data_IF_736370204303
#
_entry.id   IF_736370204303
#
_cell.length_a   1.000
_cell.length_b   1.000
_cell.length_c   1.000
_cell.angle_alpha   90.00
_cell.angle_beta   90.00
_cell.angle_gamma   90.00
#
_symmetry.space_group_name_H-M   'P 1'
#
loop_
_entity.id
_entity.type
_entity.pdbx_description
1 polymer ?
#
# COMPACT_ATOMS: atom_id res chain seq x y z
N UNK A 1 -10.22 -18.17 -12.78
CA UNK A 1 -9.76 -16.97 -11.98
C UNK A 1 -8.45 -16.94 -10.74
N UNK A 2 -7.83 -17.87 -10.56
CA UNK A 2 -6.98 -18.51 -9.35
C UNK A 2 -5.57 -17.39 -9.75
N UNK A 3 -4.83 -17.60 -11.06
CA UNK A 3 -3.64 -17.49 -11.93
C UNK A 3 -3.91 -15.85 -12.07
N UNK A 4 -5.66 -15.23 -12.16
CA UNK A 4 -5.04 -13.60 -11.88
C UNK A 4 -5.52 -13.08 -10.46
N UNK A 5 -6.05 -13.93 -9.49
CA UNK A 5 -5.68 -13.58 -8.22
C UNK A 5 -4.65 -13.68 -7.76
N UNK A 6 -3.67 -14.62 -7.86
CA UNK A 6 -2.42 -15.03 -7.81
C UNK A 6 -1.65 -13.87 -8.18
N UNK A 7 -1.63 -13.33 -9.63
CA UNK A 7 -0.85 -12.29 -9.94
C UNK A 7 -1.20 -10.89 -9.43
N UNK A 8 -2.82 -10.61 -8.78
CA UNK A 8 -2.78 -9.84 -8.10
C UNK A 8 -1.75 -9.58 -7.08
N UNK A 9 -2.11 -10.66 -6.37
CA UNK A 9 -1.33 -10.69 -5.18
C UNK A 9 0.17 -10.59 -4.79
N UNK A 10 0.79 -10.82 -5.95
CA UNK A 10 2.24 -11.12 -6.33
C UNK A 10 1.89 -9.65 -6.31
N UNK A 11 1.48 -8.73 -7.23
CA UNK A 11 1.82 -7.55 -7.38
C UNK A 11 1.36 -6.07 -5.97
N UNK A 12 0.35 -6.74 -5.48
CA UNK A 12 0.00 -6.17 -4.40
C UNK A 12 1.52 -5.86 -3.50
N UNK A 13 1.85 -7.00 -3.03
CA UNK A 13 2.93 -7.17 -2.64
C UNK A 13 4.49 -6.43 -2.89
N UNK A 14 4.44 -6.63 -4.38
CA UNK A 14 5.63 -5.81 -4.93
C UNK A 14 5.18 -4.41 -4.80
N UNK A 15 3.90 -3.98 -4.67
CA UNK A 15 3.52 -2.54 -4.22
C UNK A 15 4.01 -1.73 -2.98
N UNK A 16 4.03 -3.11 -1.78
CA UNK A 16 4.55 -2.77 -0.72
C UNK A 16 5.97 -2.73 -0.36
N UNK A 17 6.83 -3.69 -0.93
CA UNK A 17 8.04 -4.10 -1.41
C UNK A 17 9.00 -2.21 -2.08
N UNK A 18 7.85 -1.58 -2.89
CA UNK A 18 8.48 -0.78 -3.84
C UNK A 18 8.19 0.72 -2.89
N UNK A 19 7.24 0.32 -1.85
CA UNK A 19 7.38 1.48 -1.32
C UNK A 19 8.23 1.41 0.20
N UNK A 20 8.69 0.25 0.97
CA UNK A 20 9.80 0.07 1.64
C UNK A 20 11.36 0.42 0.70
N UNK A 21 11.64 0.28 -0.58
CA UNK A 21 12.39 0.73 -1.42
C UNK A 21 12.90 1.78 -1.24
N UNK A 22 11.50 2.74 -2.04
CA UNK A 22 11.51 4.04 -1.54
C UNK A 22 12.18 4.58 -0.06
N UNK A 23 11.46 4.17 0.95
CA UNK A 23 11.62 4.46 2.21
C UNK A 23 12.89 4.30 2.47
N UNK A 24 13.78 2.89 2.26
CA UNK A 24 15.05 2.80 2.91
C UNK A 24 16.23 3.31 1.73
N UNK A 25 16.26 3.92 0.38
CA UNK A 25 16.82 4.53 -0.21
C UNK A 25 17.22 5.99 0.26
N UNK A 26 15.99 6.96 1.24
CA UNK A 26 16.39 7.74 1.09
C UNK A 26 16.52 8.12 2.53
N UNK A 27 16.52 7.29 3.23
CA UNK A 27 17.17 6.79 4.80
C UNK A 27 18.46 6.54 4.35
N UNK A 28 18.89 5.91 3.88
CA UNK A 28 20.46 5.32 3.21
C UNK A 28 21.46 6.46 2.80
N UNK A 29 20.89 7.43 1.90
CA UNK A 29 21.21 8.52 1.37
C UNK A 29 21.20 9.48 2.44
N UNK A 30 20.66 9.89 3.71
CA UNK A 30 20.01 10.37 4.69
C UNK A 30 19.26 11.86 4.17
N UNK A 31 18.71 11.54 3.20
CA UNK A 31 17.81 13.12 2.27
C UNK A 31 16.26 12.90 2.93
N UNK A 32 15.54 12.01 3.48
CA UNK A 32 14.33 11.87 3.78
C UNK A 32 13.29 12.14 3.20
N UNK A 33 13.63 12.08 1.77
CA UNK A 33 12.58 12.63 0.79
C UNK A 33 11.05 11.69 0.27
N UNK A 34 10.03 12.43 -0.32
CA UNK A 34 9.45 11.64 -0.44
C UNK A 34 9.54 11.53 -2.11
N UNK A 35 9.33 9.80 -2.52
CA UNK A 35 9.83 9.80 -4.21
C UNK A 35 8.90 8.84 -4.61
N UNK A 36 8.98 8.68 -6.06
CA UNK A 36 7.72 8.10 -6.88
C UNK A 36 7.83 6.69 -6.75
N UNK A 37 8.59 5.90 -6.05
CA UNK A 37 8.85 5.01 -5.65
C UNK A 37 7.66 4.12 -4.31
N UNK A 38 7.39 5.62 -3.82
CA UNK A 38 6.46 5.41 -2.53
C UNK A 38 4.88 5.88 -3.23
N UNK A 39 4.48 6.97 -4.33
CA UNK A 39 3.55 6.73 -4.49
C UNK A 39 3.54 5.70 -5.35
N UNK A 40 4.05 5.18 -7.07
CA UNK A 40 3.57 4.08 -7.39
C UNK A 40 3.27 2.52 -6.68
N UNK A 41 4.19 2.63 -5.40
CA UNK A 41 4.01 1.15 -4.17
C UNK A 41 2.61 1.87 -3.95
N UNK A 42 2.21 2.50 -3.45
CA UNK A 42 0.98 2.76 -2.69
C UNK A 42 -0.11 2.59 -3.70
N UNK A 43 -0.20 3.40 -5.21
CA UNK A 43 -1.15 3.08 -5.99
C UNK A 43 -1.32 1.90 -6.69
N UNK A 44 -0.51 0.63 -6.80
CA UNK A 44 0.00 -0.28 -7.04
C UNK A 44 -0.99 -1.17 -5.83
N UNK A 45 -0.67 -0.77 -4.85
CA UNK A 45 -1.44 -1.37 -3.30
C UNK A 45 -2.62 -1.47 -3.85
N UNK A 46 -3.19 0.27 -3.91
CA UNK A 46 -4.74 0.40 -3.84
C UNK A 46 -5.64 -0.07 -4.73
N UNK A 47 -5.03 -0.17 -6.37
CA UNK A 47 -5.16 -0.97 -7.23
C UNK A 47 -6.01 -2.07 -7.13
N UNK A 48 -4.57 -3.12 -6.80
CA UNK A 48 -4.55 -4.45 -7.24
C UNK A 48 -5.35 -4.78 -5.54
N UNK A 49 -5.31 -3.88 -4.99
CA UNK A 49 -6.43 -4.32 -3.24
C UNK A 49 -7.79 -4.32 -3.17
N UNK A 50 -8.28 -3.30 -4.32
CA UNK A 50 -10.23 -3.03 -4.82
C UNK A 50 -10.04 -4.19 -5.93
N UNK A 51 -9.19 -4.44 -6.78
CA UNK A 51 -9.48 -5.33 -7.48
C UNK A 51 -9.58 -6.79 -6.70
N UNK A 52 -8.68 -7.56 -5.95
CA UNK A 52 -9.03 -7.99 -4.93
C UNK A 52 -9.73 -8.34 -4.35
N UNK A 53 -10.44 -7.48 -3.56
CA UNK A 53 -11.82 -7.49 -2.76
C UNK A 53 -12.78 -7.77 -4.18
N UNK A 54 -13.12 -7.25 -5.30
CA UNK A 54 -14.20 -7.31 -6.28
C UNK A 54 -14.19 -8.84 -6.93
N UNK A 55 -13.17 -9.08 -7.53
CA UNK A 55 -12.92 -10.81 -7.54
C UNK A 55 -13.33 -11.75 -6.24
N UNK A 56 -13.30 -11.43 -5.07
CA UNK A 56 -13.26 -12.34 -3.98
C UNK A 56 -14.89 -12.02 -4.31
N UNK A 57 -15.42 -10.96 -3.96
CA UNK A 57 -17.10 -10.65 -3.41
C UNK A 57 -17.84 -10.81 -5.48
N UNK A 58 -17.11 -11.05 -6.33
CA UNK A 58 -17.68 -11.72 -7.10
C UNK A 58 -18.20 -13.12 -7.70
N UNK A 59 -17.46 -13.67 -6.70
CA UNK A 59 -17.72 -15.35 -6.35
C UNK A 59 -17.54 -15.81 -7.35
N UNK A 60 -16.04 -15.48 -8.12
CA UNK A 60 -15.53 -16.42 -9.34
C UNK A 60 -14.52 -16.69 -9.04
N UNK A 61 -13.82 -17.31 -7.55
CA UNK A 61 -13.07 -17.64 -6.43
C UNK A 61 -13.90 -18.91 -6.13
N UNK A 62 -13.26 -19.87 -6.21
CA UNK A 62 -13.33 -21.29 -5.47
C UNK A 62 -13.14 -21.06 -4.07
N UNK A 63 -14.00 -20.55 -2.99
CA UNK A 63 -13.02 -19.99 -1.86
C UNK A 63 -14.42 -19.73 -1.07
N UNK A 64 -14.62 -20.11 0.11
CA UNK A 64 -15.47 -20.22 1.10
C UNK A 64 -14.84 -19.21 2.27
N UNK A 65 -13.65 -18.37 1.92
CA UNK A 65 -12.97 -17.33 2.40
C UNK A 65 -13.99 -16.05 2.78
N UNK A 66 -14.45 -15.62 3.61
CA UNK A 66 -15.64 -14.42 4.01
C UNK A 66 -14.58 -13.20 3.91
N UNK A 67 -14.67 -11.64 3.37
CA UNK A 67 -14.02 -10.93 3.34
C UNK A 67 -14.49 -9.98 4.60
N UNK A 68 -13.34 -9.95 5.49
CA UNK A 68 -13.57 -9.00 6.55
C UNK A 68 -13.19 -7.32 6.00
N UNK A 69 -14.23 -7.01 6.01
CA UNK A 69 -14.78 -5.12 5.12
C UNK A 69 -14.11 -4.15 6.12
N UNK A 70 -13.96 -4.41 7.46
CA UNK A 70 -14.03 -3.60 8.37
C UNK A 70 -12.42 -3.51 8.27
N UNK A 71 -11.71 -4.95 8.25
CA UNK A 71 -10.12 -4.80 7.90
C UNK A 71 -10.07 -4.21 6.20
N UNK A 72 -10.39 -4.42 5.65
CA UNK A 72 -10.13 -4.28 3.99
C UNK A 72 -10.38 -2.33 4.03
N UNK A 73 -11.48 -1.72 4.62
CA UNK A 73 -11.72 -0.65 4.88
C UNK A 73 -10.68 0.37 5.55
N UNK A 74 -10.18 -0.05 6.35
CA UNK A 74 -9.05 0.42 7.57
C UNK A 74 -7.90 0.46 6.09
N UNK A 75 -7.35 -0.59 5.54
CA UNK A 75 -6.21 -1.04 4.62
C UNK A 75 -6.38 0.66 3.38
N UNK A 76 -7.64 0.18 3.40
CA UNK A 76 -8.55 1.29 1.99
C UNK A 76 -7.69 2.45 2.51
N UNK A 77 -8.17 3.13 3.30
CA UNK A 77 -7.99 4.74 3.83
C UNK A 77 -6.56 5.03 4.27
N UNK A 78 -5.58 3.93 4.52
CA UNK A 78 -4.49 3.80 4.93
C UNK A 78 -3.65 4.17 3.57
N UNK A 79 -3.94 3.19 2.59
CA UNK A 79 -3.25 3.23 1.17
C UNK A 79 -3.17 5.03 0.66
N UNK A 80 -5.05 5.66 0.70
CA UNK A 80 -5.60 6.66 0.19
C UNK A 80 -4.22 7.65 1.36
N UNK A 81 -4.32 7.80 2.41
CA UNK A 81 -3.41 8.46 3.16
C UNK A 81 -1.92 8.32 2.56
N UNK A 82 -1.38 6.91 2.49
CA UNK A 82 0.29 7.16 2.30
C UNK A 82 -0.20 7.77 0.97
N UNK A 83 -0.62 8.05 -0.52
CA UNK A 83 -0.48 8.67 -1.68
C UNK A 83 -1.02 10.02 -1.32
N UNK A 84 -1.61 10.71 -0.55
CA UNK A 84 -2.43 11.61 0.01
C UNK A 84 -0.79 12.51 0.42
N UNK A 85 -0.08 11.78 1.35
CA UNK A 85 1.72 11.94 2.44
C UNK A 85 2.69 12.48 1.39
N UNK A 86 3.11 11.45 0.54
CA UNK A 86 3.26 11.52 -1.25
C UNK A 86 2.61 13.21 -1.53
N UNK A 87 1.76 13.39 -1.97
CA UNK A 87 1.54 14.46 -2.98
C UNK A 87 1.38 15.57 -2.64
N UNK A 88 1.45 15.55 -1.07
CA UNK A 88 1.55 16.86 -0.46
C UNK A 88 3.08 17.07 0.43
N UNK A 89 3.65 16.22 0.53
CA UNK A 89 4.97 16.36 1.15
C UNK A 89 6.15 16.45 -0.20
N UNK A 90 5.95 16.04 -1.08
CA UNK A 90 6.08 16.37 -2.71
C UNK A 90 6.37 17.96 -2.63
N UNK A 91 5.63 18.74 -2.15
CA UNK A 91 4.94 20.03 -2.86
C UNK A 91 6.04 21.11 -1.53
N UNK A 92 6.38 20.22 -0.15
CA UNK A 92 6.81 21.31 0.89
C UNK A 92 8.48 20.91 0.88
N UNK A 93 9.12 21.94 1.13
CA UNK A 93 10.53 22.19 1.33
C UNK A 93 11.48 21.22 2.44
N UNK A 94 10.54 21.21 3.29
CA UNK A 94 11.08 20.26 3.94
C UNK A 94 10.37 18.83 4.29
N UNK A 95 10.83 17.78 3.75
CA UNK A 95 9.63 16.37 3.25
C UNK A 95 9.75 14.96 4.86
N UNK A 96 11.30 15.59 5.27
CA UNK A 96 11.30 14.95 6.83
C UNK A 96 10.16 13.94 6.98
N UNK A 97 9.18 14.97 7.36
CA UNK A 97 7.80 14.80 8.37
C UNK A 97 6.87 13.77 7.15
N UNK A 98 6.80 14.34 6.03
CA UNK A 98 5.72 13.09 5.05
C UNK A 98 6.62 12.25 4.68
N UNK A 99 7.83 11.73 4.73
CA UNK A 99 8.88 10.40 4.58
C UNK A 99 8.83 9.60 6.11
N UNK A 100 8.59 10.24 7.18
CA UNK A 100 8.49 9.54 8.10
C UNK A 100 6.74 9.35 8.69
N UNK A 101 5.67 9.65 7.81
CA UNK A 101 4.46 9.59 7.64
C UNK A 101 3.86 8.12 7.05
N UNK A 102 4.69 8.43 5.35
CA UNK A 102 4.55 7.03 4.29
C UNK A 102 5.29 6.12 5.10
N UNK A 103 6.20 5.64 5.81
CA UNK A 103 7.15 4.85 6.73
C UNK A 103 6.10 4.21 8.02
N UNK A 104 5.57 4.96 8.61
CA UNK A 104 4.54 4.70 9.72
C UNK A 104 3.54 4.39 9.25
N UNK A 105 2.53 5.04 8.39
CA UNK A 105 1.58 4.23 7.78
C UNK A 105 1.73 2.91 6.89
N UNK A 106 2.16 2.68 6.06
CA UNK A 106 3.38 1.30 5.45
C UNK A 106 3.45 0.30 6.71
N UNK A 107 4.13 0.73 7.86
CA UNK A 107 4.08 -0.35 8.76
C UNK A 107 2.86 -0.94 9.56
N UNK A 108 1.81 0.00 9.75
CA UNK A 108 0.58 0.40 10.10
C UNK A 108 -0.65 -1.16 9.29
N UNK A 109 -0.09 -0.61 7.83
CA UNK A 109 -0.99 -1.38 7.09
C UNK A 109 -0.55 -3.14 7.08
N UNK A 110 0.96 -2.81 7.70
CA UNK A 110 1.20 -4.60 7.40
C UNK A 110 0.78 -4.92 8.71
N UNK A 111 0.93 -4.38 9.37
CA UNK A 111 0.55 -4.45 11.28
C UNK A 111 -1.29 -5.04 10.91
N UNK A 112 -1.69 -3.86 10.72
CA UNK A 112 -3.61 -4.38 10.22
C UNK A 112 -3.44 -5.70 9.22
N UNK A 113 -2.29 -6.11 8.28
CA UNK A 113 -2.80 -7.06 7.58
C UNK A 113 -2.61 -8.66 7.86
N UNK A 114 -2.09 -8.48 8.85
CA UNK A 114 -1.82 -9.55 9.72
C UNK A 114 -2.24 -9.78 11.19
N UNK A 115 -2.95 -8.83 12.03
CA UNK A 115 -3.15 -8.89 13.58
C UNK A 115 -4.43 -8.72 13.45
N UNK A 116 -5.01 -8.13 12.74
CA UNK A 116 -6.64 -8.63 12.39
C UNK A 116 -6.86 -9.69 11.16
#
# INVERSE_FOLDING_TARGET
MEILYTALVVLHFVGIAAIAFGFFKELAKKTFGVNVAMLHGASTQLLTGVLLVGLHESGSLDSDYVVDHTKIAIKLIIAIAIIAMYSIGKRKSEQKLYWALIGGLTLTNIVIAYAL
#
